data_IF_565848121702
#
_entry.id   IF_565848121702
#
_cell.length_a   1.000
_cell.length_b   1.000
_cell.length_c   1.000
_cell.angle_alpha   90.00
_cell.angle_beta   90.00
_cell.angle_gamma   90.00
#
_symmetry.space_group_name_H-M   'P 1'
#
loop_
_entity.id
_entity.type
_entity.pdbx_description
1 polymer ?
#
# COMPACT_ATOMS: atom_id res chain seq x y z
N UNK A 1 31.78 -1.90 -1.56
CA UNK A 1 31.56 -1.53 -0.47
C UNK A 1 30.90 -2.52 0.20
N UNK A 2 31.55 -2.83 1.79
CA UNK A 2 31.37 -3.81 2.69
C UNK A 2 29.77 -4.18 3.11
N UNK A 3 29.18 -5.44 3.25
CA UNK A 3 28.41 -5.86 3.28
C UNK A 3 27.36 -4.75 4.60
N UNK A 4 28.62 -4.58 5.60
CA UNK A 4 27.68 -4.04 6.84
C UNK A 4 27.73 -2.50 6.73
N UNK A 5 28.07 -2.09 5.96
CA UNK A 5 27.80 -0.45 5.56
C UNK A 5 26.76 -0.54 4.47
N UNK A 6 26.24 -1.44 3.78
CA UNK A 6 24.81 -1.22 3.35
C UNK A 6 23.76 -1.35 4.07
N UNK A 7 24.34 -1.92 4.99
CA UNK A 7 22.87 -2.43 6.25
C UNK A 7 22.64 -1.20 6.98
N UNK A 8 23.85 -0.58 7.38
CA UNK A 8 23.63 0.84 7.71
C UNK A 8 23.13 1.89 7.55
N UNK A 9 23.23 1.87 5.73
CA UNK A 9 22.55 2.71 4.81
C UNK A 9 20.95 2.51 4.62
N UNK A 10 20.10 1.31 4.95
CA UNK A 10 19.25 1.08 5.61
C UNK A 10 18.66 1.36 6.04
N UNK A 11 19.33 1.20 7.05
CA UNK A 11 18.87 2.13 8.90
C UNK A 11 18.90 3.31 8.84
N UNK A 12 19.74 4.26 8.34
CA UNK A 12 19.74 5.49 8.01
C UNK A 12 19.00 5.97 6.99
N UNK A 13 17.96 4.96 5.95
CA UNK A 13 16.88 5.44 5.23
C UNK A 13 15.33 5.10 5.89
N UNK A 14 15.61 4.41 6.93
CA UNK A 14 14.74 4.00 7.74
C UNK A 14 14.65 5.15 8.79
N UNK A 15 15.25 5.28 9.36
CA UNK A 15 15.54 6.35 10.33
C UNK A 15 15.47 8.41 9.87
N UNK A 16 16.06 8.23 8.02
CA UNK A 16 15.71 9.41 7.58
C UNK A 16 13.93 9.42 7.33
N UNK A 17 13.01 8.73 6.95
CA UNK A 17 11.70 8.62 6.18
C UNK A 17 10.63 8.85 7.78
N UNK A 18 11.56 8.29 9.21
CA UNK A 18 11.04 8.50 9.85
C UNK A 18 10.84 9.49 10.53
N UNK A 19 12.03 10.47 10.54
CA UNK A 19 12.21 12.20 10.81
C UNK A 19 11.42 13.03 10.00
N UNK A 20 10.88 12.42 8.95
CA UNK A 20 10.44 13.54 7.89
C UNK A 20 8.64 13.04 8.02
N UNK A 21 8.13 12.07 8.35
CA UNK A 21 6.41 11.63 8.86
C UNK A 21 6.02 12.88 8.47
N UNK A 22 5.36 13.00 7.24
CA UNK A 22 4.37 14.07 5.87
C UNK A 22 5.15 14.15 4.98
N UNK A 23 4.42 15.31 4.16
CA UNK A 23 4.57 15.53 2.85
C UNK A 23 6.05 16.18 2.35
N UNK A 24 6.62 16.50 3.22
CA UNK A 24 7.79 17.16 3.24
C UNK A 24 8.96 16.27 2.60
N UNK A 25 8.74 15.20 1.93
CA UNK A 25 9.87 14.29 1.06
C UNK A 25 10.11 15.21 0.25
N UNK A 26 11.68 15.30 0.27
CA UNK A 26 12.43 16.10 -1.65
C UNK A 26 12.36 14.87 -2.57
N UNK A 27 11.83 15.11 -3.57
CA UNK A 27 12.08 14.01 -4.87
C UNK A 27 12.73 13.30 -5.20
N UNK A 28 14.11 14.04 -4.78
CA UNK A 28 15.40 13.14 -5.03
C UNK A 28 15.74 11.78 -4.08
N UNK A 29 14.87 11.70 -2.78
CA UNK A 29 14.83 11.30 -1.90
C UNK A 29 13.73 9.94 -2.43
N UNK A 30 12.82 10.51 -2.27
CA UNK A 30 11.21 10.00 -2.88
C UNK A 30 11.91 8.63 -4.07
N UNK A 31 12.56 9.47 -5.14
CA UNK A 31 12.38 8.67 -6.31
C UNK A 31 13.73 7.77 -6.21
N UNK A 32 14.62 7.87 -5.34
CA UNK A 32 15.93 6.87 -4.70
C UNK A 32 15.25 5.97 -3.89
N UNK A 33 14.66 6.28 -3.05
CA UNK A 33 13.72 5.19 -2.33
C UNK A 33 12.59 4.06 -3.14
N UNK A 34 11.88 5.22 -3.63
CA UNK A 34 11.07 4.14 -5.24
C UNK A 34 12.53 3.03 -5.55
N UNK A 35 12.84 3.55 -6.41
CA UNK A 35 13.71 2.82 -7.60
C UNK A 35 15.07 2.15 -7.22
N UNK A 36 15.42 2.33 -5.61
CA UNK A 36 16.72 1.38 -5.14
C UNK A 36 15.96 -0.27 -4.11
N UNK A 37 16.81 -0.77 -4.28
CA UNK A 37 17.22 -2.38 -3.67
C UNK A 37 17.75 -1.64 -2.37
N UNK A 38 17.15 -2.42 -1.33
CA UNK A 38 17.79 -2.16 0.26
C UNK A 38 18.36 -3.35 0.65
N UNK A 39 20.05 -3.17 1.72
CA UNK A 39 20.39 -4.06 1.88
C UNK A 39 19.96 -4.94 3.43
N UNK A 40 18.97 -5.90 2.65
CA UNK A 40 18.32 -6.22 3.97
C UNK A 40 19.05 -6.91 5.04
N UNK A 41 18.85 -6.70 6.49
CA UNK A 41 19.09 -6.99 7.83
C UNK A 41 18.44 -8.11 8.36
N UNK A 42 18.50 -9.13 9.26
CA UNK A 42 17.69 -9.99 9.42
C UNK A 42 16.35 -9.15 9.69
N UNK A 43 15.58 -10.10 9.91
CA UNK A 43 14.07 -9.87 9.81
C UNK A 43 13.05 -8.16 8.27
N UNK A 44 14.12 -7.90 7.68
CA UNK A 44 14.33 -7.61 6.86
C UNK A 44 13.46 -7.82 5.47
N UNK A 45 12.40 -6.91 5.31
CA UNK A 45 11.62 -7.05 4.45
C UNK A 45 11.21 -5.78 3.52
N UNK A 46 11.14 -5.64 1.91
CA UNK A 46 11.19 -4.72 1.24
C UNK A 46 9.51 -5.34 -0.11
N UNK A 47 8.67 -3.95 -0.40
CA UNK A 47 7.46 -4.42 -0.50
C UNK A 47 8.18 -2.98 -1.78
N UNK A 48 7.24 -3.52 -3.20
CA UNK A 48 6.93 -2.28 -4.04
C UNK A 48 5.05 -3.02 -4.09
N UNK A 49 4.38 -1.68 -3.91
CA UNK A 49 2.83 -1.91 -4.32
C UNK A 49 2.50 -0.82 -5.03
N UNK A 50 1.75 -1.48 -6.15
CA UNK A 50 1.13 -0.41 -7.07
C UNK A 50 -0.22 -0.76 -7.23
N UNK A 51 -1.26 0.11 -6.31
CA UNK A 51 -2.41 0.26 -6.48
C UNK A 51 -3.24 1.26 -7.22
N UNK A 52 -4.04 0.88 -7.96
CA UNK A 52 -4.70 1.92 -8.82
C UNK A 52 -6.18 1.32 -8.80
N UNK A 53 -7.15 2.51 -8.55
CA UNK A 53 -8.22 2.77 -8.16
C UNK A 53 -9.20 3.42 -9.28
N UNK A 54 -10.29 2.80 -10.15
CA UNK A 54 -11.07 3.61 -10.83
C UNK A 54 -12.21 4.25 -10.18
N UNK A 55 -12.46 4.47 -11.12
CA UNK A 55 -13.28 6.22 -10.69
C UNK A 55 -14.99 5.67 -11.07
N UNK A 56 -14.88 4.81 -12.15
CA UNK A 56 -16.27 4.21 -12.84
C UNK A 56 -16.83 3.31 -12.73
N UNK A 57 -18.02 3.01 -12.47
CA UNK A 57 -18.56 1.90 -11.94
C UNK A 57 -19.21 1.85 -10.61
N UNK A 58 -20.24 1.01 -10.00
CA UNK A 58 -20.79 0.85 -9.05
C UNK A 58 -19.78 0.10 -8.03
N UNK A 59 -19.19 -0.70 -8.53
CA UNK A 59 -18.12 -1.98 -8.39
C UNK A 59 -16.84 -1.08 -9.29
N UNK A 60 -15.96 -0.44 -9.24
CA UNK A 60 -15.19 -0.12 -9.98
C UNK A 60 -13.17 -0.86 -10.70
N UNK A 61 -12.99 -0.52 -10.81
CA UNK A 61 -11.78 -1.39 -11.67
C UNK A 61 -10.71 -1.06 -10.22
N UNK A 62 -10.02 -2.49 -10.06
CA UNK A 62 -9.27 -2.06 -8.64
C UNK A 62 -7.87 -3.02 -9.12
N UNK A 63 -6.63 -2.76 -9.34
CA UNK A 63 -5.50 -3.23 -9.53
C UNK A 63 -4.49 -2.70 -8.53
N UNK A 64 -4.24 -4.71 -7.91
CA UNK A 64 -2.91 -4.03 -7.37
C UNK A 64 -2.06 -5.34 -7.76
N UNK A 65 -0.50 -4.48 -8.00
CA UNK A 65 0.54 -4.99 -8.58
C UNK A 65 1.88 -5.47 -7.09
N UNK A 66 2.72 -6.55 -6.72
CA UNK A 66 3.32 -6.19 -6.02
C UNK A 66 4.73 -6.80 -6.60
N UNK A 67 5.71 -6.48 -5.87
CA UNK A 67 7.03 -6.78 -5.63
C UNK A 67 7.73 -7.09 -4.59
N UNK A 68 8.05 -8.42 -3.83
CA UNK A 68 8.01 -8.68 -2.47
C UNK A 68 9.52 -9.29 -2.12
N UNK A 69 10.20 -8.71 -1.25
CA UNK A 69 11.58 -9.59 -0.85
C UNK A 69 11.99 -9.59 0.40
N UNK A 70 12.09 -10.42 0.82
CA UNK A 70 13.22 -10.58 2.44
C UNK A 70 14.48 -10.94 2.64
N UNK A 71 14.59 -10.70 3.69
CA UNK A 71 15.87 -11.68 4.29
C UNK A 71 15.57 -13.05 4.50
N UNK A 72 16.88 -13.72 3.68
CA UNK A 72 16.59 -15.09 3.87
C UNK A 72 16.83 -15.59 2.52
N UNK A 73 16.98 -16.98 2.51
CA UNK A 73 17.35 -18.00 0.95
C UNK A 73 15.98 -18.09 0.51
N UNK A 74 14.63 -18.20 0.94
CA UNK A 74 13.49 -18.71 0.66
C UNK A 74 12.15 -18.49 1.58
N UNK A 75 10.76 -18.88 1.15
CA UNK A 75 10.20 -18.83 1.77
C UNK A 75 8.35 -19.65 1.13
N UNK A 76 7.63 -19.88 1.53
CA UNK A 76 6.43 -20.44 0.84
C UNK A 76 5.37 -19.44 0.56
N UNK A 77 5.10 -18.93 -0.45
CA UNK A 77 3.93 -18.23 -0.84
C UNK A 77 3.24 -18.59 -1.63
N UNK A 78 2.00 -18.81 -1.05
CA UNK A 78 0.36 -19.05 -1.39
C UNK A 78 0.81 -21.09 -1.91
N UNK A 79 1.47 -21.58 -0.62
CA UNK A 79 2.27 -23.12 -0.85
C UNK A 79 3.12 -23.25 -2.23
N UNK A 80 3.45 -22.16 -2.62
CA UNK A 80 4.68 -22.56 -3.84
C UNK A 80 5.64 -21.79 -2.95
N UNK A 81 7.20 -22.77 -3.15
CA UNK A 81 8.40 -22.09 -2.63
C UNK A 81 9.09 -21.20 -3.64
N UNK A 82 8.77 -19.94 -2.92
CA UNK A 82 9.65 -18.60 -3.50
C UNK A 82 10.72 -18.39 -2.88
N UNK A 83 12.01 -18.09 -3.41
CA UNK A 83 13.64 -18.13 -3.43
C UNK A 83 13.79 -16.34 -3.80
N UNK A 84 14.66 -16.32 -2.92
CA UNK A 84 15.37 -14.63 -2.74
C UNK A 84 16.80 -14.88 -2.99
N UNK A 85 17.60 -13.81 -3.50
CA UNK A 85 19.28 -13.83 -3.32
C UNK A 85 19.12 -12.49 -4.45
N UNK A 86 20.22 -11.84 -3.95
CA UNK A 86 20.73 -10.30 -4.41
C UNK A 86 21.82 -11.49 -5.36
N UNK A 87 21.51 -10.57 -6.94
CA UNK A 87 22.45 -11.51 -7.59
C UNK A 87 23.17 -10.34 -8.13
N UNK A 88 23.23 -8.97 -8.31
CA UNK A 88 23.63 -7.88 -8.25
C UNK A 88 23.40 -6.95 -7.64
N UNK A 89 24.47 -5.85 -7.79
CA UNK A 89 23.28 -4.58 -6.98
C UNK A 89 22.34 -4.29 -7.12
N UNK A 90 22.07 -4.24 -8.46
CA UNK A 90 20.63 -3.64 -9.05
C UNK A 90 19.96 -4.88 -9.30
N UNK A 91 20.03 -6.06 -8.88
CA UNK A 91 19.22 -6.95 -9.04
C UNK A 91 18.95 -7.87 -8.35
N UNK A 92 17.41 -8.40 -8.36
CA UNK A 92 17.08 -9.15 -7.14
C UNK A 92 16.51 -10.23 -7.48
N UNK A 93 16.48 -11.86 -7.09
CA UNK A 93 15.10 -12.55 -7.04
C UNK A 93 14.33 -12.50 -5.95
N UNK A 94 12.98 -11.86 -6.14
CA UNK A 94 11.86 -11.77 -5.46
C UNK A 94 10.33 -12.09 -5.97
N UNK A 95 9.64 -12.20 -5.16
CA UNK A 95 7.95 -12.52 -5.84
C UNK A 95 7.53 -11.24 -5.89
N UNK A 96 7.03 -11.72 -7.17
CA UNK A 96 6.08 -10.96 -7.77
C UNK A 96 4.60 -11.48 -7.92
N UNK A 97 3.33 -10.82 -7.48
CA UNK A 97 2.19 -10.84 -7.74
C UNK A 97 1.57 -10.05 -8.20
N UNK A 98 -0.04 -10.27 -8.45
CA UNK A 98 -0.96 -9.18 -8.88
C UNK A 98 -2.51 -9.50 -8.85
N UNK A 99 -3.46 -9.09 -8.92
CA UNK A 99 -4.55 -8.77 -9.13
C UNK A 99 -5.54 -7.74 -9.76
N UNK A 100 -6.71 -8.20 -10.72
CA UNK A 100 -7.34 -6.94 -11.42
C UNK A 100 -8.72 -7.54 -11.01
N UNK A 101 -9.88 -7.00 -10.57
CA UNK A 101 -11.01 -6.70 -10.52
C UNK A 101 -11.45 -5.62 -11.59
N UNK A 102 -12.21 -6.22 -12.62
CA UNK A 102 -12.32 -5.70 -13.82
C UNK A 102 -13.79 -5.12 -13.66
N UNK A 103 -14.47 -4.71 -12.64
CA UNK A 103 -15.92 -4.52 -12.30
C UNK A 103 -17.18 -5.68 -11.96
N UNK A 104 -16.41 -6.67 -12.31
CA UNK A 104 -17.36 -8.10 -12.66
C UNK A 104 -16.70 -9.02 -11.46
N UNK A 105 -15.45 -9.64 -11.90
CA UNK A 105 -14.71 -10.72 -11.62
C UNK A 105 -13.49 -9.97 -11.41
N UNK A 106 -12.81 -11.13 -10.49
CA UNK A 106 -11.28 -10.98 -10.26
C UNK A 106 -10.36 -12.09 -10.58
N UNK A 107 -9.71 -11.64 -11.11
CA UNK A 107 -8.23 -11.89 -12.31
C UNK A 107 -7.13 -12.08 -11.67
N UNK A 108 -6.96 -12.81 -11.32
CA UNK A 108 -5.79 -13.28 -10.36
C UNK A 108 -4.45 -13.55 -11.33
N UNK A 109 -3.09 -12.89 -11.12
CA UNK A 109 -2.33 -12.62 -11.99
C UNK A 109 -1.19 -13.68 -10.77
N UNK A 110 -0.53 -14.94 -11.84
CA UNK A 110 -0.12 -15.92 -10.58
C UNK A 110 1.37 -15.34 -10.08
N UNK A 111 1.26 -15.80 -8.61
CA UNK A 111 2.23 -15.79 -8.17
C UNK A 111 3.84 -16.06 -9.03
N UNK A 112 5.03 -15.07 -9.31
CA UNK A 112 6.48 -16.15 -9.89
C UNK A 112 7.31 -15.68 -9.10
N UNK A 113 8.23 -16.35 -9.25
CA UNK A 113 10.06 -16.33 -8.37
C UNK A 113 10.49 -15.45 -9.84
N UNK A 114 10.60 -13.96 -9.65
CA UNK A 114 11.23 -13.08 -10.72
C UNK A 114 12.17 -12.57 -10.28
N UNK A 115 13.16 -12.18 -11.47
CA UNK A 115 14.19 -11.23 -11.38
C UNK A 115 13.13 -10.07 -11.41
N UNK A 116 13.91 -9.06 -10.81
CA UNK A 116 13.67 -7.67 -10.28
C UNK A 116 14.85 -7.04 -10.28
N UNK A 117 15.30 -6.13 -11.81
CA UNK A 117 16.14 -5.27 -11.96
C UNK A 117 15.75 -3.96 -12.05
N UNK A 118 16.44 -3.33 -10.96
CA UNK A 118 16.29 -2.03 -10.66
C UNK A 118 17.35 -0.84 -11.62
N UNK A 119 17.02 0.23 -11.80
CA UNK A 119 17.20 1.49 -12.47
C UNK A 119 17.17 2.07 -11.99
N UNK A 120 17.91 3.36 -12.35
CA UNK A 120 18.26 4.81 -11.96
C UNK A 120 16.08 5.66 -11.55
N UNK A 121 15.68 5.22 -12.74
CA UNK A 121 14.44 5.43 -12.78
C UNK A 121 13.13 4.43 -13.37
N UNK A 122 13.80 3.55 -13.36
CA UNK A 122 12.97 2.03 -14.28
C UNK A 122 13.11 0.55 -13.43
N UNK A 123 12.12 0.11 -12.91
CA UNK A 123 11.66 -1.43 -12.61
C UNK A 123 11.49 -2.22 -13.53
N UNK A 124 12.02 -3.65 -14.16
CA UNK A 124 11.88 -4.50 -15.03
C UNK A 124 11.59 -5.38 -13.90
N UNK A 125 10.71 -6.48 -14.46
CA UNK A 125 10.35 -7.56 -13.72
C UNK A 125 9.05 -8.13 -14.91
N UNK A 126 9.09 -9.46 -14.05
CA UNK A 126 7.99 -10.06 -14.55
C UNK A 126 6.92 -10.78 -13.65
N UNK A 127 5.67 -10.99 -14.20
CA UNK A 127 4.37 -11.43 -13.47
C UNK A 127 3.85 -12.34 -14.30
N UNK A 128 3.53 -13.75 -14.18
CA UNK A 128 3.08 -14.94 -14.82
C UNK A 128 3.59 -14.84 -16.34
N UNK A 129 4.37 -14.60 -16.36
CA UNK A 129 5.22 -14.91 -18.07
C UNK A 129 5.18 -13.47 -19.06
N UNK A 130 4.52 -12.68 -18.04
CA UNK A 130 4.51 -11.09 -18.86
C UNK A 130 5.77 -9.72 -18.13
N UNK A 131 6.24 -9.09 -18.64
CA UNK A 131 7.05 -8.49 -18.45
C UNK A 131 6.34 -7.28 -17.95
N UNK A 132 6.91 -6.95 -16.56
CA UNK A 132 6.49 -6.03 -16.04
C UNK A 132 7.19 -4.52 -15.87
N UNK A 133 6.74 -3.73 -16.55
CA UNK A 133 7.74 -2.24 -16.56
C UNK A 133 6.91 -1.31 -15.28
N UNK A 134 7.52 -0.26 -14.82
CA UNK A 134 7.51 0.18 -13.89
C UNK A 134 8.56 1.72 -14.04
N UNK A 135 8.21 2.96 -14.72
CA UNK A 135 9.37 3.93 -15.36
C UNK A 135 9.31 5.28 -14.77
N UNK A 136 9.78 5.62 -14.67
CA UNK A 136 9.58 7.99 -14.85
C UNK A 136 10.48 8.00 -13.61
N UNK A 137 9.67 9.34 -12.90
CA UNK A 137 10.15 10.09 -11.94
C UNK A 137 9.25 10.75 -11.55
N UNK A 138 9.17 11.30 -10.01
CA UNK A 138 7.79 11.87 -9.90
C UNK A 138 8.08 12.99 -10.12
N UNK A 139 6.41 13.55 -10.77
CA UNK A 139 5.21 13.20 -10.66
C UNK A 139 5.06 12.22 -11.58
N UNK A 140 5.28 11.85 -12.49
CA UNK A 140 5.10 11.34 -14.05
C UNK A 140 5.81 10.00 -13.63
N UNK A 141 4.94 9.14 -13.77
CA UNK A 141 5.58 7.66 -13.92
C UNK A 141 4.58 6.59 -15.02
N UNK A 142 5.34 5.78 -15.48
CA UNK A 142 4.68 4.70 -16.39
C UNK A 142 4.23 3.08 -15.84
N UNK A 143 3.49 2.47 -15.85
CA UNK A 143 3.06 1.27 -15.67
C UNK A 143 2.72 0.47 -16.27
N UNK A 144 3.22 -0.44 -17.06
CA UNK A 144 3.11 -1.63 -18.01
C UNK A 144 2.93 -3.17 -17.56
N UNK A 145 2.53 -3.64 -17.98
CA UNK A 145 2.23 -5.38 -18.08
C UNK A 145 1.79 -6.52 -18.83
N UNK A 146 3.12 -6.57 -19.53
CA UNK A 146 1.89 -7.19 -21.12
C UNK A 146 1.61 -5.84 -21.66
N UNK A 147 0.71 -7.01 -21.95
CA UNK A 147 -1.40 -5.95 -22.74
C UNK A 147 -1.85 -6.03 -21.98
N UNK A 148 -2.18 -6.51 -20.74
CA UNK A 148 -3.12 -6.39 -19.35
C UNK A 148 -2.77 -5.13 -19.03
N UNK A 149 -1.48 -4.10 -18.68
CA UNK A 149 -2.10 -2.76 -18.01
C UNK A 149 -0.80 -1.89 -18.81
N UNK A 150 -1.62 -0.79 -19.25
CA UNK A 150 -0.32 0.33 -19.88
C UNK A 150 -0.79 1.34 -18.99
N UNK A 151 -0.64 2.02 -17.82
CA UNK A 151 -1.27 3.41 -17.27
C UNK A 151 0.07 4.26 -16.77
N UNK A 152 -0.03 5.49 -17.40
CA UNK A 152 -0.01 6.54 -17.43
C UNK A 152 0.19 7.41 -15.81
N UNK A 153 1.18 7.93 -14.93
CA UNK A 153 0.30 8.81 -13.58
C UNK A 153 0.90 9.68 -14.11
N UNK A 154 0.16 11.02 -13.65
CA UNK A 154 0.72 12.26 -13.45
C UNK A 154 -0.04 12.80 -12.13
N UNK A 155 0.79 14.37 -11.68
CA UNK A 155 0.09 14.63 -11.03
C UNK A 155 -1.23 14.95 -10.73
N UNK A 156 -2.05 14.73 -9.57
CA UNK A 156 -3.60 14.81 -9.42
C UNK A 156 -3.90 15.76 -8.28
N UNK A 157 -5.41 16.38 -8.50
CA UNK A 157 -5.48 17.51 -7.24
C UNK A 157 -5.54 16.54 -6.16
N UNK A 158 -4.91 16.10 -5.66
CA UNK A 158 -4.56 15.79 -3.86
C UNK A 158 -3.63 16.58 -2.61
N UNK A 159 -4.42 16.64 -1.86
CA UNK A 159 -3.78 17.35 -0.70
C UNK A 159 -2.28 17.03 -0.45
N UNK A 160 -2.17 15.93 -0.21
CA UNK A 160 -0.81 15.36 -0.15
C UNK A 160 -0.82 14.39 -1.62
N UNK A 161 0.48 14.73 -2.43
CA UNK A 161 0.63 14.10 -3.29
C UNK A 161 1.68 13.05 -3.67
N UNK A 162 2.70 12.93 -2.18
CA UNK A 162 3.77 12.42 -1.59
C UNK A 162 3.59 12.28 -0.17
N UNK A 163 4.27 11.34 0.29
CA UNK A 163 4.44 11.28 1.59
C UNK A 163 5.81 10.61 2.06
N UNK A 164 6.61 10.53 3.17
CA UNK A 164 7.44 9.72 3.69
C UNK A 164 6.88 9.52 5.12
N UNK A 165 6.77 8.35 5.51
CA UNK A 165 6.81 7.68 7.03
C UNK A 165 7.84 6.65 7.50
N UNK A 166 7.64 6.69 8.53
CA UNK A 166 8.38 5.18 9.73
C UNK A 166 8.36 5.44 10.95
N UNK A 167 8.65 4.30 11.51
CA UNK A 167 8.81 4.58 13.11
C UNK A 167 10.26 3.93 12.87
N UNK A 168 11.13 3.96 13.94
CA UNK A 168 12.27 3.91 13.95
C UNK A 168 12.79 3.45 15.32
N UNK A 169 12.84 2.31 16.30
CA UNK A 169 12.81 1.62 17.68
C UNK A 169 14.13 1.37 17.47
N UNK A 170 15.50 1.20 17.12
CA UNK A 170 16.85 -0.36 17.23
C UNK A 170 16.57 -1.33 18.25
N UNK A 171 16.64 -2.10 17.36
CA UNK A 171 17.08 -2.27 16.30
C UNK A 171 16.01 -2.81 14.83
N UNK A 172 14.27 -2.40 15.53
CA UNK A 172 13.47 -2.36 14.49
C UNK A 172 13.35 -1.04 14.00
N UNK A 173 12.65 -1.02 13.05
CA UNK A 173 11.81 0.24 11.96
C UNK A 173 11.11 -0.39 10.47
N UNK A 174 10.27 0.51 10.77
CA UNK A 174 9.78 0.57 9.08
C UNK A 174 9.61 1.89 8.41
N UNK A 175 10.49 2.24 7.16
CA UNK A 175 10.35 3.24 6.60
C UNK A 175 9.58 3.21 5.27
N UNK A 176 8.74 3.73 5.18
CA UNK A 176 7.92 3.87 3.12
C UNK A 176 7.74 5.70 2.77
N UNK A 177 7.51 5.27 1.83
CA UNK A 177 7.12 6.54 0.83
C UNK A 177 5.96 6.28 0.11
N UNK A 178 5.03 7.30 -0.15
CA UNK A 178 3.85 6.90 -0.94
C UNK A 178 3.69 7.72 -2.00
N UNK A 179 3.38 7.83 -3.04
CA UNK A 179 3.19 8.93 -4.06
C UNK A 179 1.62 8.58 -4.62
N UNK A 180 0.72 9.51 -4.80
CA UNK A 180 -0.63 9.55 -4.96
C UNK A 180 -0.71 10.24 -6.28
N UNK A 181 -1.49 10.03 -7.26
CA UNK A 181 -1.20 9.96 -8.50
C UNK A 181 -2.74 10.28 -9.61
N UNK A 182 -3.06 10.95 -10.51
CA UNK A 182 -4.14 10.08 -11.34
C UNK A 182 -3.42 9.15 -12.18
N UNK A 183 -4.05 8.46 -12.48
CA UNK A 183 -3.45 7.29 -13.53
C UNK A 183 -4.91 7.47 -14.47
N UNK A 184 -4.12 6.82 -15.64
CA UNK A 184 -5.14 6.75 -17.08
C UNK A 184 -4.74 6.11 -18.48
N UNK A 185 -5.03 5.08 -19.04
CA UNK A 185 -4.13 4.27 -19.86
C UNK A 185 -5.28 2.94 -20.42
N UNK A 186 -5.04 2.22 -20.35
CA UNK A 186 -5.93 0.61 -20.39
C UNK A 186 -5.36 -0.54 -19.69
N UNK A 187 -6.48 -1.24 -19.37
CA UNK A 187 -6.54 -2.12 -18.54
C UNK A 187 -7.14 -3.46 -18.70
N UNK A 188 -7.12 -4.69 -19.56
CA UNK A 188 -7.22 -5.84 -20.13
C UNK A 188 -8.58 -4.88 -21.31
N UNK A 189 -7.34 -3.99 -22.16
CA UNK A 189 -7.57 -3.81 -23.14
C UNK A 189 -9.20 -2.29 -23.30
N UNK A 190 -9.27 -2.58 -21.83
CA UNK A 190 -10.51 -1.50 -21.97
C UNK A 190 -9.73 0.13 -21.97
N UNK A 191 -10.58 1.27 -21.51
CA UNK A 191 -10.02 2.73 -21.08
C UNK A 191 -10.26 2.66 -19.63
N UNK A 192 -9.04 3.29 -18.53
CA UNK A 192 -8.75 3.31 -17.39
C UNK A 192 -8.59 4.77 -17.40
N UNK A 193 -9.24 5.00 -16.11
CA UNK A 193 -9.22 6.40 -15.38
C UNK A 193 -9.31 6.26 -14.16
N UNK A 194 -8.59 7.13 -13.13
CA UNK A 194 -9.14 6.92 -11.84
C UNK A 194 -7.59 7.08 -11.21
N UNK A 195 -7.56 6.55 -10.09
CA UNK A 195 -6.06 7.40 -9.06
C UNK A 195 -5.01 5.63 -8.78
N UNK A 196 -3.93 6.80 -8.76
CA UNK A 196 -3.04 5.29 -8.23
C UNK A 196 -1.90 5.88 -6.72
N UNK A 197 -1.84 4.97 -6.48
CA UNK A 197 -1.16 4.94 -4.96
C UNK A 197 -0.18 4.08 -4.97
N UNK A 198 0.85 4.71 -5.33
CA UNK A 198 2.63 3.86 -5.40
C UNK A 198 2.85 3.81 -4.10
N UNK A 199 3.59 3.02 -3.29
CA UNK A 199 4.16 2.22 -2.02
C UNK A 199 5.40 2.06 -2.40
N UNK A 200 6.47 2.57 -1.38
CA UNK A 200 7.36 1.68 -1.36
C UNK A 200 7.99 1.06 0.20
N UNK A 201 8.05 0.18 0.69
CA UNK A 201 8.27 -0.14 1.71
C UNK A 201 9.72 -0.91 2.70
N UNK A 202 10.34 -0.65 3.16
CA UNK A 202 11.34 -1.33 4.12
C UNK A 202 11.13 -1.29 5.01
N UNK A 203 11.34 -2.27 5.60
CA UNK A 203 11.02 -3.19 6.98
C UNK A 203 12.36 -3.70 7.91
N UNK A 204 12.29 -3.76 9.29
CA UNK A 204 12.97 -4.78 9.52
C UNK A 204 12.59 -4.95 11.02
N UNK A 205 11.05 -5.72 11.03
CA UNK A 205 10.63 -6.21 12.18
C UNK A 205 10.05 -7.67 11.72
N UNK A 206 9.37 -8.01 12.78
CA UNK A 206 8.39 -9.78 12.84
C UNK A 206 7.52 -8.89 11.96
N UNK A 207 7.06 -10.09 11.23
CA UNK A 207 5.71 -10.13 10.71
C UNK A 207 4.46 -9.70 12.17
N UNK A 208 3.85 -8.45 12.04
CA UNK A 208 2.78 -8.32 12.35
C UNK A 208 1.42 -8.48 12.35
N UNK A 209 0.57 -8.87 13.21
CA UNK A 209 -1.38 -8.22 12.88
C UNK A 209 -1.41 -7.26 12.51
N UNK A 210 -2.13 -6.66 11.76
CA UNK A 210 -2.32 -5.23 11.14
C UNK A 210 -3.87 -5.23 10.66
N UNK A 211 -4.73 -3.92 11.07
CA UNK A 211 -5.29 -3.94 9.52
C UNK A 211 -4.88 -2.21 9.10
N UNK A 212 -4.91 -2.33 8.03
CA UNK A 212 -4.97 -0.96 7.17
C UNK A 212 -5.92 -1.03 6.12
N UNK A 213 -6.75 0.60 5.87
CA UNK A 213 -7.40 0.87 4.96
C UNK A 213 -7.07 2.15 4.29
N UNK A 214 -7.52 2.32 3.29
CA UNK A 214 -7.51 3.99 2.48
C UNK A 214 -8.98 3.64 1.31
N UNK A 215 -9.55 4.82 1.49
CA UNK A 215 -10.56 4.88 0.68
C UNK A 215 -10.45 6.62 0.07
N UNK A 216 -10.77 6.17 -1.10
CA UNK A 216 -10.61 7.60 -2.29
C UNK A 216 -12.07 7.67 -2.72
N UNK A 217 -12.12 9.19 -2.99
CA UNK A 217 -13.09 9.59 -3.13
C UNK A 217 -13.77 10.36 -4.20
N UNK A 218 -14.64 10.28 -4.60
CA UNK A 218 -14.71 10.86 -6.39
C UNK A 218 -14.35 12.63 -6.21
N UNK A 219 -14.84 13.77 -4.83
CA UNK A 219 -14.12 14.64 -5.21
C UNK A 219 -12.55 14.70 -4.54
N UNK A 220 -11.76 13.67 -4.87
CA UNK A 220 -10.64 13.31 -4.71
C UNK A 220 -10.10 13.54 -2.95
N UNK A 221 -11.07 13.48 -1.96
CA UNK A 221 -10.68 13.21 -0.52
C UNK A 221 -10.18 12.14 -0.17
N UNK A 222 -9.24 11.49 0.64
CA UNK A 222 -8.87 10.27 1.44
C UNK A 222 -9.73 9.75 3.03
N UNK A 223 -10.16 9.14 3.16
CA UNK A 223 -9.88 8.32 4.25
C UNK A 223 -8.98 7.32 4.70
N UNK A 224 -7.73 7.57 5.16
CA UNK A 224 -7.17 6.61 5.84
C UNK A 224 -7.28 5.95 7.34
N UNK A 225 -6.84 4.59 7.35
CA UNK A 225 -6.75 3.64 8.64
C UNK A 225 -5.98 3.31 9.26
N UNK A 226 -5.16 2.96 10.48
CA UNK A 226 -4.18 1.68 10.58
C UNK A 226 -4.22 1.25 12.12
N UNK A 227 -4.31 0.06 12.16
CA UNK A 227 -3.68 -0.64 13.28
C UNK A 227 -2.84 -1.68 13.71
N UNK A 228 -2.40 -1.79 14.32
CA UNK A 228 -1.29 -3.17 14.67
C UNK A 228 -2.11 -3.40 16.30
N UNK A 229 -2.07 -4.44 15.80
CA UNK A 229 -2.99 -6.04 16.92
C UNK A 229 -1.31 -6.62 17.89
N UNK A 230 -2.11 -6.71 18.60
CA UNK A 230 -1.20 -7.70 19.20
C UNK A 230 -1.09 -9.49 18.66
N UNK A 231 -1.92 -9.89 18.38
CA UNK A 231 -3.11 -11.13 17.62
C UNK A 231 -3.68 -11.19 16.69
N UNK A 232 -4.74 -12.04 16.11
CA UNK A 232 -5.27 -12.19 14.87
C UNK A 232 -6.77 -11.82 15.78
N UNK A 233 -6.90 -12.07 16.78
CA UNK A 233 -8.49 -12.26 17.12
C UNK A 233 -8.02 -10.82 18.40
N UNK A 234 -7.01 -10.17 18.44
CA UNK A 234 -6.64 -9.22 19.67
C UNK A 234 -7.74 -7.76 19.42
N UNK A 235 -8.69 -7.86 20.13
CA UNK A 235 -8.94 -6.21 20.75
C UNK A 235 -8.17 -4.96 21.33
N UNK A 236 -6.72 -5.64 21.37
CA UNK A 236 -5.71 -4.53 21.62
C UNK A 236 -4.93 -4.78 20.89
N UNK A 237 -4.84 -2.95 20.45
CA UNK A 237 -3.96 -2.62 19.62
C UNK A 237 -2.74 -1.65 20.31
N UNK A 238 -1.52 -2.25 19.93
CA UNK A 238 -0.71 -1.21 19.73
C UNK A 238 -0.28 0.05 19.32
N UNK A 239 -0.87 0.29 18.09
CA UNK A 239 -1.27 1.31 17.69
C UNK A 239 -2.41 1.87 16.93
N UNK A 240 -2.81 2.87 16.86
CA UNK A 240 -4.06 3.65 15.71
C UNK A 240 -4.05 4.24 15.75
N UNK A 241 -4.36 4.59 14.56
CA UNK A 241 -4.37 5.74 13.79
C UNK A 241 -5.33 6.04 12.77
N UNK A 242 -6.17 7.27 12.68
CA UNK A 242 -7.10 7.72 11.57
C UNK A 242 -6.55 8.83 10.85
N UNK A 243 -6.65 8.71 9.60
CA UNK A 243 -6.26 10.32 8.73
C UNK A 243 -7.53 10.71 7.90
N UNK A 244 -8.11 11.94 7.88
CA UNK A 244 -8.75 11.73 6.68
C UNK A 244 -8.64 13.46 6.01
N UNK A 245 -8.63 13.65 4.85
CA UNK A 245 -8.64 14.65 4.07
C UNK A 245 -9.51 15.33 2.82
N UNK A 246 -10.09 16.09 3.54
CA UNK A 246 -10.75 16.78 2.47
C UNK A 246 -10.21 17.50 1.72
N UNK A 247 -10.06 17.25 0.37
CA UNK A 247 -9.91 17.92 -0.48
C UNK A 247 -10.50 19.21 -1.43
N UNK A 248 -12.14 19.23 -1.25
CA UNK A 248 -12.68 20.25 -1.71
C UNK A 248 -12.48 21.41 -0.67
N UNK A 249 -12.13 21.13 0.82
CA UNK A 249 -12.21 22.21 1.64
C UNK A 249 -11.02 22.32 2.42
N UNK A 250 -9.85 21.68 1.79
CA UNK A 250 -8.31 21.59 2.52
C UNK A 250 -7.91 21.56 3.62
N UNK A 251 -8.86 20.39 4.44
CA UNK A 251 -8.88 20.13 5.76
C UNK A 251 -8.19 19.12 6.14
N UNK A 252 -7.43 18.60 7.04
CA UNK A 252 -7.03 17.49 7.10
C UNK A 252 -7.23 17.53 9.04
N UNK A 253 -8.30 16.26 8.87
CA UNK A 253 -8.63 15.63 10.10
C UNK A 253 -7.82 14.52 10.78
N UNK A 254 -7.11 14.30 11.92
CA UNK A 254 -6.67 13.00 12.18
C UNK A 254 -6.82 13.02 13.95
N UNK A 255 -6.80 11.41 14.12
CA UNK A 255 -7.31 11.10 15.37
C UNK A 255 -5.75 10.05 15.52
N UNK A 256 -5.10 10.09 16.44
CA UNK A 256 -3.78 9.98 16.97
C UNK A 256 -4.00 9.00 17.98
N UNK A 257 -4.47 7.73 17.79
CA UNK A 257 -4.52 6.56 19.00
C UNK A 257 -6.12 7.35 19.99
N UNK A 258 -6.81 7.18 18.66
CA UNK A 258 -8.35 7.14 19.34
C UNK A 258 -8.48 5.66 20.20
N UNK A 259 -9.91 6.05 20.80
CA UNK A 259 -10.77 4.20 20.70
C UNK A 259 -11.13 4.26 20.03
N UNK A 260 -10.63 2.58 19.23
CA UNK A 260 -10.94 2.00 18.20
C UNK A 260 -11.74 0.99 18.43
N UNK A 261 -12.72 0.99 17.27
CA UNK A 261 -13.64 -0.62 17.30
C UNK A 261 -13.00 -1.35 15.93
N UNK A 262 -13.00 -2.00 15.70
CA UNK A 262 -13.29 -2.50 14.33
C UNK A 262 -13.29 -4.23 14.19
N UNK A 263 -14.59 -4.24 13.22
CA UNK A 263 -14.96 -5.53 13.32
C UNK A 263 -15.49 -5.99 11.96
N UNK A 264 -15.79 -7.08 11.48
CA UNK A 264 -16.33 -7.60 9.98
C UNK A 264 -17.84 -8.27 10.62
N UNK A 265 -18.88 -7.41 9.72
CA UNK A 265 -20.35 -8.08 10.06
C UNK A 265 -20.61 -7.97 8.57
N UNK A 266 -20.72 -9.83 8.20
CA UNK A 266 -21.06 -10.15 7.16
C UNK A 266 -19.70 -9.58 5.78
N UNK A 267 -20.71 -8.96 4.75
CA UNK A 267 -18.90 -8.63 3.84
C UNK A 267 -18.93 -6.85 4.36
N UNK A 268 -19.57 -6.89 5.32
CA UNK A 268 -19.02 -5.13 5.58
C UNK A 268 -17.61 -4.97 6.71
N UNK A 269 -16.97 -4.24 6.26
CA UNK A 269 -15.90 -4.00 7.83
C UNK A 269 -16.93 -2.55 8.42
N UNK A 270 -16.63 -2.96 9.60
CA UNK A 270 -17.03 -1.36 10.61
C UNK A 270 -15.55 -0.83 11.07
N UNK A 271 -15.91 0.11 10.93
CA UNK A 271 -14.47 1.34 12.29
C UNK A 271 -15.15 2.54 12.33
N UNK A 272 -15.12 1.97 13.37
CA UNK A 272 -15.23 3.11 14.80
C UNK A 272 -14.44 4.06 15.84
N UNK A 273 -14.21 5.27 15.28
CA UNK A 273 -12.61 5.78 15.83
C UNK A 273 -13.83 7.05 16.71
N UNK A 274 -13.06 7.12 17.99
CA UNK A 274 -13.30 8.34 18.56
C UNK A 274 -12.27 8.85 19.53
N UNK A 275 -12.16 10.12 19.76
CA UNK A 275 -10.76 10.94 19.99
C UNK A 275 -11.76 12.24 20.72
N UNK A 276 -11.15 12.19 21.42
CA UNK A 276 -12.27 13.84 22.55
C UNK A 276 -13.43 14.26 21.92
N UNK A 277 -13.76 14.97 20.87
CA UNK A 277 -14.93 15.91 20.16
C UNK A 277 -14.52 15.27 18.62
N UNK A 278 -13.53 14.04 18.25
CA UNK A 278 -13.91 13.91 17.02
C UNK A 278 -14.15 12.28 17.49
N UNK A 279 -15.14 12.56 15.91
CA UNK A 279 -15.60 10.90 15.49
C UNK A 279 -15.32 10.40 14.14
N UNK A 280 -15.57 8.76 13.70
CA UNK A 280 -15.39 8.61 13.05
C UNK A 280 -16.11 7.20 12.75
N UNK A 281 -17.19 6.97 11.81
CA UNK A 281 -17.95 5.76 11.49
C UNK A 281 -17.42 5.59 10.19
N UNK A 282 -16.91 4.42 9.82
CA UNK A 282 -16.98 3.70 8.37
C UNK A 282 -17.46 2.70 8.13
N UNK A 283 -18.30 1.92 7.22
CA UNK A 283 -19.08 1.05 6.77
C UNK A 283 -18.74 0.34 5.30
N UNK A 284 -17.50 -0.44 5.17
CA UNK A 284 -17.10 -0.68 4.01
C UNK A 284 -17.66 -2.16 3.24
N UNK A 285 -18.06 -1.94 2.48
CA UNK A 285 -18.86 -3.52 1.77
C UNK A 285 -17.44 -4.24 0.79
N UNK A 286 -17.15 -5.36 1.33
CA UNK A 286 -16.52 -5.95 0.33
C UNK A 286 -17.00 -6.49 -0.98
N UNK A 287 -15.86 -5.96 -2.24
CA UNK A 287 -16.92 -6.44 -3.89
C UNK A 287 -15.98 -7.60 -4.24
N UNK A 288 -14.48 -7.63 -3.56
CA UNK A 288 -13.40 -8.32 -3.79
C UNK A 288 -12.77 -9.05 -3.02
N UNK A 289 -11.87 -10.22 -3.14
CA UNK A 289 -10.50 -10.86 -2.20
C UNK A 289 -9.52 -11.71 -2.59
N UNK A 290 -8.86 -11.07 -2.16
CA UNK A 290 -7.66 -11.31 -2.33
C UNK A 290 -6.76 -11.83 -1.10
N UNK A 291 -5.90 -12.82 -1.21
CA UNK A 291 -5.27 -14.11 0.05
C UNK A 291 -4.02 -14.20 -0.38
N UNK A 292 -3.04 -13.58 0.46
CA UNK A 292 -1.52 -14.25 0.25
C UNK A 292 -1.33 -15.23 1.52
N UNK A 293 -1.04 -16.41 1.56
CA UNK A 293 0.09 -16.99 2.82
C UNK A 293 1.51 -17.21 2.00
N UNK A 294 2.25 -16.42 3.81
CA UNK A 294 3.55 -16.06 3.77
C UNK A 294 3.87 -16.95 4.52
N UNK A 295 4.63 -18.31 4.41
CA UNK A 295 5.56 -19.34 5.32
C UNK A 295 6.99 -19.15 5.56
N UNK A 296 8.17 -18.94 5.92
CA UNK A 296 9.40 -19.14 5.92
C UNK A 296 10.25 -18.09 6.61
N UNK A 297 10.47 -17.97 8.35
CA UNK A 297 10.86 -17.18 9.54
C UNK A 297 9.90 -16.44 9.87
N UNK A 298 8.34 -17.31 9.98
CA UNK A 298 7.15 -16.81 10.89
C UNK A 298 6.15 -17.45 9.49
N UNK A 299 4.67 -17.02 10.24
CA UNK A 299 3.79 -17.36 9.25
C UNK A 299 2.77 -15.65 9.14
N UNK A 300 2.79 -15.72 8.29
CA UNK A 300 1.72 -14.26 7.66
C UNK A 300 0.50 -14.79 7.00
N UNK A 301 -0.79 -14.52 7.10
CA UNK A 301 -1.89 -15.15 5.98
C UNK A 301 -1.95 -12.64 6.23
N UNK A 302 -2.03 -12.49 4.68
CA UNK A 302 -2.25 -11.09 4.37
C UNK A 302 -3.54 -11.30 3.36
N UNK A 303 -4.94 -10.37 3.82
CA UNK A 303 -6.09 -10.74 3.05
C UNK A 303 -6.18 -8.88 2.51
N UNK A 304 -6.41 -8.97 1.16
CA UNK A 304 -6.52 -7.74 0.44
C UNK A 304 -8.32 -8.10 0.27
N UNK A 305 -8.94 -6.94 0.65
CA UNK A 305 -10.69 -7.00 0.25
C UNK A 305 -10.21 -5.47 -0.56
N UNK A 306 -11.07 -5.66 -1.88
CA UNK A 306 -11.72 -4.41 -2.52
C UNK A 306 -12.79 -3.91 -1.64
N UNK A 307 -12.85 -2.99 -1.17
CA UNK A 307 -14.47 -2.32 -0.94
C UNK A 307 -14.50 -0.99 -1.21
N UNK A 308 -15.92 -0.73 -1.29
CA UNK A 308 -17.09 0.31 -0.94
C UNK A 308 -17.51 1.04 -0.29
N UNK A 309 -17.35 2.42 0.15
CA UNK A 309 -17.87 3.19 1.24
C UNK A 309 -19.80 2.76 1.27
N UNK A 310 -20.33 2.51 1.81
CA UNK A 310 -21.96 2.15 2.49
C UNK A 310 -22.28 3.00 3.32
N UNK A 311 -21.44 3.48 4.49
CA UNK A 311 -21.73 4.71 5.21
C UNK A 311 -20.42 5.12 5.49
N UNK A 312 -20.25 6.44 5.71
CA UNK A 312 -19.04 7.48 6.43
C UNK A 312 -19.78 8.48 6.99
N UNK A 313 -19.56 9.00 8.68
CA UNK A 313 -19.09 9.90 9.34
C UNK A 313 -17.89 9.99 9.73
N UNK A 314 -17.43 11.32 9.33
CA UNK A 314 -16.40 11.68 9.92
C UNK A 314 -16.53 13.35 10.52
N UNK A 315 -16.25 13.33 12.01
CA UNK A 315 -16.63 14.70 12.52
C UNK A 315 -15.66 15.55 13.65
N UNK A 316 -15.23 16.38 13.89
CA UNK A 316 -14.71 17.10 14.77
C UNK A 316 -15.60 18.34 15.03
N UNK A 317 -15.25 19.34 15.90
CA UNK A 317 -16.09 20.59 16.58
C UNK A 317 -16.82 21.46 15.47
N UNK A 318 -16.37 21.30 14.08
CA UNK A 318 -16.86 22.69 13.27
C UNK A 318 -17.16 21.77 11.98
N UNK A 319 -16.90 20.73 12.03
CA UNK A 319 -17.60 19.86 10.32
C UNK A 319 -17.95 18.56 10.62
N UNK A 320 -18.38 18.16 9.87
CA UNK A 320 -19.14 16.63 9.61
C UNK A 320 -19.34 16.32 8.37
N UNK A 321 -18.52 15.73 7.47
CA UNK A 321 -18.11 14.74 6.73
C UNK A 321 -19.52 13.70 6.43
N UNK A 322 -19.98 13.66 4.95
CA UNK A 322 -20.22 12.24 4.96
C UNK A 322 -20.45 12.20 3.86
N UNK A 323 -20.53 10.24 2.91
CA UNK A 323 -20.85 9.86 1.71
C UNK A 323 -21.63 11.03 0.94
N UNK A 324 -22.47 11.78 1.41
CA UNK A 324 -23.16 12.79 0.37
C UNK A 324 -22.30 14.12 -0.08
N UNK A 325 -21.25 14.63 0.93
CA UNK A 325 -20.11 15.77 1.01
C UNK A 325 -19.11 14.72 -0.11
N UNK A 326 -18.71 13.91 -0.25
CA UNK A 326 -17.05 13.23 -0.87
C UNK A 326 -17.73 12.58 -2.00
N UNK A 327 -18.91 12.22 -2.25
CA UNK A 327 -19.46 11.07 -3.37
C UNK A 327 -19.06 9.91 -3.17
N UNK A 328 -19.48 9.22 -3.91
CA UNK A 328 -18.78 7.89 -4.24
C UNK A 328 -17.33 7.33 -4.13
N UNK A 329 -16.96 6.46 -3.20
CA UNK A 329 -15.45 6.00 -3.17
C UNK A 329 -15.18 4.52 -3.61
N UNK A 330 -13.74 4.09 -3.36
CA UNK A 330 -13.36 3.03 -3.58
C UNK A 330 -11.72 2.62 -3.08
N UNK A 331 -11.72 1.99 -2.45
CA UNK A 331 -10.14 1.40 -1.82
C UNK A 331 -10.19 -0.33 -1.41
N UNK A 332 -9.01 -0.25 -0.66
CA UNK A 332 -8.67 -1.58 -0.15
C UNK A 332 -8.90 -1.27 1.43
N UNK A 333 -9.18 -2.63 2.17
CA UNK A 333 -8.59 -2.93 3.35
C UNK A 333 -7.94 -4.00 3.61
N UNK A 334 -6.79 -3.62 3.96
CA UNK A 334 -5.90 -5.32 4.13
C UNK A 334 -6.37 -5.45 5.86
N UNK A 335 -5.96 -7.23 5.82
CA UNK A 335 -6.06 -8.03 7.36
C UNK A 335 -4.85 -8.92 7.00
N UNK A 336 -3.74 -8.66 8.38
CA UNK A 336 -2.95 -8.96 8.25
C UNK A 336 -2.77 -9.91 9.49
N UNK A 337 -2.55 -11.06 9.73
CA UNK A 337 -1.75 -12.01 10.88
C UNK A 337 -1.17 -13.21 10.56
N UNK A 338 -1.09 -14.00 11.97
CA UNK A 338 -0.06 -14.77 11.74
C UNK A 338 -0.95 -16.18 11.71
#
# INVERSE_FOLDING_TARGET
MGSINRIHETYTLIKKLSHINGADVNETLLDRTMFAIEKLPPLGKEYWWFLFFGEDGERPVQITLLIFRKHGKKMLFNNKEMKFNELSEDEVLAVTSGWIYDGDELHKIADTNAIALLQKDKIISEISGSEMVFSGSYPNYLMTLGDLINLKMKNGNFIETKDAYGVFLPPLGMGWVDVFSEASGRVLGKKFKGTAHLQKVVGVAPFGPFHWARIVFKNHSVFSFFCLKMGKDSHTFLHKSIKFFDTKNQITIRLNNPKLDVSRIGDNWVIEGVEKNKHVKAVLEIYATNRYDMKGGGSQVYIQYAVIPKELTIKDDNNTFTLNDLGEGVGTIEDAYW
#
